data_IF_103350960123
#
_entry.id   IF_103350960123
#
_cell.length_a   1.000
_cell.length_b   1.000
_cell.length_c   1.000
_cell.angle_alpha   90.00
_cell.angle_beta   90.00
_cell.angle_gamma   90.00
#
_symmetry.space_group_name_H-M   'P 1'
#
loop_
_entity.id
_entity.type
_entity.pdbx_description
1 polymer ?
#
# COMPACT_ATOMS: atom_id res chain seq x y z
N UNK A 1 -11.43 -28.92 -28.95
CA UNK A 1 -11.73 -30.38 -28.61
C UNK A 1 -12.00 -30.32 -26.92
N UNK A 2 -12.38 -30.27 -26.16
CA UNK A 2 -12.37 -29.76 -24.99
C UNK A 2 -11.84 -31.26 -23.56
N UNK A 3 -12.75 -30.76 -22.77
CA UNK A 3 -12.85 -31.98 -21.83
C UNK A 3 -13.61 -33.02 -22.11
N UNK A 4 -14.70 -32.79 -22.70
CA UNK A 4 -15.57 -34.02 -23.87
C UNK A 4 -14.46 -34.91 -24.50
N UNK A 5 -13.45 -34.74 -25.23
CA UNK A 5 -13.05 -35.60 -25.90
C UNK A 5 -12.28 -36.37 -25.26
N UNK A 6 -11.63 -36.21 -23.76
CA UNK A 6 -11.22 -36.97 -23.09
C UNK A 6 -12.05 -37.52 -22.23
N UNK A 7 -13.58 -37.25 -22.00
CA UNK A 7 -14.36 -38.02 -21.65
C UNK A 7 -15.10 -39.28 -22.00
N UNK A 8 -15.18 -38.78 -23.42
CA UNK A 8 -15.42 -40.19 -25.03
C UNK A 8 -14.65 -40.91 -24.71
N UNK A 9 -13.36 -40.29 -24.93
CA UNK A 9 -11.87 -41.73 -24.89
C UNK A 9 -10.84 -41.29 -23.73
N UNK A 10 -11.13 -41.72 -22.65
CA UNK A 10 -10.21 -41.59 -21.18
C UNK A 10 -8.88 -42.67 -22.01
N UNK A 11 -8.36 -43.29 -22.42
CA UNK A 11 -7.38 -43.79 -22.64
C UNK A 11 -6.75 -42.56 -23.54
N UNK A 12 -7.22 -41.55 -24.42
CA UNK A 12 -6.24 -40.48 -24.27
C UNK A 12 -5.93 -39.46 -23.44
N UNK A 13 -6.41 -39.67 -22.24
CA UNK A 13 -5.63 -39.06 -21.20
C UNK A 13 -4.03 -39.03 -21.41
N UNK A 14 -3.79 -37.93 -20.57
CA UNK A 14 -1.85 -37.96 -20.92
C UNK A 14 -1.88 -38.44 -19.09
N UNK A 15 -0.76 -39.23 -19.04
CA UNK A 15 -0.10 -39.77 -17.57
C UNK A 15 0.20 -38.65 -16.78
N UNK A 16 -0.43 -39.12 -15.29
CA UNK A 16 -0.89 -37.68 -14.48
C UNK A 16 0.86 -37.64 -13.94
N UNK A 17 1.80 -37.82 -13.95
CA UNK A 17 3.09 -37.22 -14.03
C UNK A 17 3.85 -36.43 -14.65
N UNK A 18 3.10 -36.09 -15.94
CA UNK A 18 3.16 -34.82 -16.76
C UNK A 18 2.26 -34.17 -16.76
N UNK A 19 1.02 -33.66 -16.00
CA UNK A 19 0.15 -32.96 -15.65
C UNK A 19 0.49 -32.76 -13.82
N UNK A 20 1.75 -33.15 -13.20
CA UNK A 20 1.94 -32.69 -11.84
C UNK A 20 3.68 -32.79 -12.33
N UNK A 21 3.81 -31.65 -13.42
CA UNK A 21 5.28 -31.53 -13.35
C UNK A 21 5.84 -30.20 -12.27
N UNK A 22 6.31 -30.14 -11.28
CA UNK A 22 7.11 -29.23 -10.41
C UNK A 22 7.56 -28.24 -11.47
N UNK A 23 7.72 -27.33 -11.30
CA UNK A 23 7.99 -26.34 -11.85
C UNK A 23 9.68 -26.20 -11.91
N UNK A 24 10.07 -26.71 -12.95
CA UNK A 24 11.74 -26.92 -13.31
C UNK A 24 12.68 -25.64 -12.78
N UNK A 25 12.87 -25.87 -11.85
CA UNK A 25 13.70 -24.33 -11.12
C UNK A 25 14.62 -24.26 -12.14
N UNK A 26 14.86 -23.45 -12.97
CA UNK A 26 15.98 -22.64 -14.19
C UNK A 26 15.65 -21.62 -14.19
N UNK A 27 14.42 -20.60 -14.26
CA UNK A 27 14.53 -19.03 -13.67
C UNK A 27 15.03 -18.70 -12.75
N UNK A 28 16.36 -17.66 -13.22
CA UNK A 28 16.61 -16.43 -12.26
C UNK A 28 16.08 -15.77 -11.24
N UNK A 29 15.93 -15.78 -10.07
CA UNK A 29 14.83 -15.95 -8.90
C UNK A 29 14.70 -13.90 -9.14
N UNK A 30 13.94 -13.77 -10.10
CA UNK A 30 13.73 -12.56 -10.14
C UNK A 30 12.62 -11.62 -8.88
N UNK A 31 11.90 -12.70 -8.40
CA UNK A 31 10.73 -12.23 -7.47
C UNK A 31 11.75 -12.12 -5.91
N UNK A 32 12.53 -12.83 -5.91
CA UNK A 32 13.60 -13.04 -4.78
C UNK A 32 14.66 -11.41 -4.89
N UNK A 33 15.02 -11.20 -5.88
CA UNK A 33 15.80 -10.02 -6.04
C UNK A 33 15.23 -8.70 -6.23
N UNK A 34 13.91 -8.52 -6.89
CA UNK A 34 13.05 -7.57 -6.46
C UNK A 34 13.20 -7.31 -5.46
N UNK A 35 12.28 -8.60 -4.17
CA UNK A 35 12.11 -8.15 -3.05
C UNK A 35 13.28 -7.70 -1.96
N UNK A 36 14.43 -8.65 -2.13
CA UNK A 36 15.08 -8.27 -1.29
C UNK A 36 15.99 -6.37 -2.17
N UNK A 37 15.41 -6.47 -3.01
CA UNK A 37 15.87 -4.47 -3.71
C UNK A 37 15.59 -3.72 -3.14
N UNK A 38 13.71 -4.21 -2.94
CA UNK A 38 13.15 -3.04 -2.37
C UNK A 38 13.28 -3.15 -0.58
N UNK A 39 14.04 -4.24 -0.03
CA UNK A 39 14.50 -3.93 1.23
C UNK A 39 15.53 -3.34 1.10
N UNK A 40 16.85 -3.57 0.74
CA UNK A 40 17.87 -3.03 0.74
C UNK A 40 17.68 -1.08 0.11
N UNK A 41 17.27 -1.25 -0.74
CA UNK A 41 17.08 -0.06 -1.55
C UNK A 41 16.60 0.87 -0.47
N UNK A 42 15.26 0.37 0.43
CA UNK A 42 14.41 1.30 1.77
C UNK A 42 15.45 1.46 2.69
N UNK A 43 16.32 0.51 3.39
CA UNK A 43 16.98 0.68 3.69
C UNK A 43 18.27 1.76 3.63
N UNK A 44 18.62 1.39 2.73
CA UNK A 44 20.03 2.66 1.86
C UNK A 44 19.65 3.84 1.29
N UNK A 45 18.40 3.84 1.30
CA UNK A 45 17.41 5.46 1.64
C UNK A 45 17.72 6.39 2.43
N UNK A 46 17.43 5.49 3.60
CA UNK A 46 17.17 6.21 4.97
C UNK A 46 18.80 6.58 5.42
N UNK A 47 19.50 5.74 5.19
CA UNK A 47 20.72 5.90 5.29
C UNK A 47 21.89 6.82 5.08
N UNK A 48 21.27 6.89 3.52
CA UNK A 48 21.75 7.94 2.77
C UNK A 48 21.08 9.33 3.33
N UNK A 49 20.15 9.26 3.48
CA UNK A 49 19.11 10.43 3.89
C UNK A 49 19.87 11.10 5.29
N UNK A 50 20.27 10.16 6.13
CA UNK A 50 20.79 10.55 7.69
C UNK A 50 22.39 10.68 7.39
N UNK A 51 23.00 10.48 6.50
CA UNK A 51 24.30 10.93 5.96
C UNK A 51 24.05 12.33 5.31
N UNK A 52 23.19 12.82 4.78
CA UNK A 52 22.95 13.95 3.80
C UNK A 52 22.96 15.24 4.57
N UNK A 53 22.90 15.12 6.33
CA UNK A 53 23.39 16.48 7.02
C UNK A 53 22.01 17.80 6.65
N UNK A 54 21.67 18.26 7.83
CA UNK A 54 21.71 19.51 8.88
C UNK A 54 20.00 20.02 7.85
N UNK A 55 20.21 20.19 6.48
CA UNK A 55 18.58 21.13 6.20
C UNK A 55 17.73 20.10 5.57
N UNK A 56 18.54 18.79 5.18
CA UNK A 56 17.42 17.67 5.63
C UNK A 56 16.80 17.50 6.99
N UNK A 57 17.38 17.80 8.20
CA UNK A 57 16.82 17.85 9.67
C UNK A 57 15.00 17.99 9.70
N UNK A 58 14.78 18.72 8.73
CA UNK A 58 13.44 18.55 9.03
C UNK A 58 12.63 17.59 8.55
N UNK A 59 13.19 17.53 7.03
CA UNK A 59 12.60 16.88 5.63
C UNK A 59 12.66 15.08 6.11
N UNK A 60 13.79 14.58 6.72
CA UNK A 60 14.10 13.59 7.51
C UNK A 60 13.02 13.38 8.59
N UNK A 61 12.65 14.34 9.31
CA UNK A 61 11.62 14.49 10.24
C UNK A 61 10.25 14.22 10.15
N UNK A 62 9.62 14.91 8.97
CA UNK A 62 8.70 14.82 8.08
C UNK A 62 8.65 13.82 7.40
N UNK A 63 8.95 13.34 6.71
CA UNK A 63 9.20 12.03 6.23
C UNK A 63 9.35 11.08 7.27
N UNK A 64 9.75 10.54 8.16
CA UNK A 64 9.77 10.15 9.17
C UNK A 64 8.47 9.89 10.15
N UNK A 65 8.50 10.89 10.47
CA UNK A 65 6.55 11.11 10.64
C UNK A 65 5.90 10.44 9.76
N UNK A 66 5.55 10.82 8.11
CA UNK A 66 4.97 10.10 7.28
C UNK A 66 4.91 9.01 6.83
N UNK A 67 6.42 8.51 7.01
CA UNK A 67 6.30 7.17 7.28
C UNK A 67 5.77 6.10 8.45
N UNK A 68 6.25 6.61 9.59
CA UNK A 68 5.85 5.99 11.02
C UNK A 68 3.93 6.30 10.63
N UNK A 69 3.52 7.16 10.63
CA UNK A 69 2.07 6.98 10.94
C UNK A 69 1.01 6.79 9.79
N UNK A 70 1.74 6.73 8.69
CA UNK A 70 0.75 5.38 7.90
C UNK A 70 1.38 4.38 8.13
N UNK A 71 2.37 3.95 8.45
CA UNK A 71 2.91 2.63 8.56
C UNK A 71 2.07 1.93 9.61
N UNK A 72 1.98 2.76 10.85
CA UNK A 72 0.50 2.39 12.27
C UNK A 72 -0.01 2.10 11.76
N UNK A 73 -1.14 3.07 11.19
CA UNK A 73 -2.24 3.11 10.61
C UNK A 73 -2.76 1.83 9.90
N UNK A 74 -1.67 1.70 8.73
CA UNK A 74 -2.03 0.88 8.14
C UNK A 74 -1.74 -0.39 8.08
N UNK A 75 -1.07 -0.39 9.17
CA UNK A 75 -0.45 -1.95 10.08
C UNK A 75 -1.97 -2.46 11.26
N UNK A 76 -1.97 -0.95 12.02
CA UNK A 76 -3.65 -1.31 13.31
C UNK A 76 -4.55 -1.73 12.21
N UNK A 77 -5.12 -1.09 11.28
CA UNK A 77 -6.32 -1.23 10.51
C UNK A 77 -6.55 -2.61 9.63
N UNK A 78 -4.88 -3.09 9.20
CA UNK A 78 -4.72 -4.66 8.64
C UNK A 78 -5.10 -5.76 9.91
N UNK A 79 -4.65 -5.28 11.09
CA UNK A 79 -4.76 -6.24 12.05
C UNK A 79 -6.08 -6.01 12.54
N UNK A 80 -7.00 -4.85 12.83
CA UNK A 80 -8.12 -4.90 13.07
C UNK A 80 -9.03 -6.05 12.31
N UNK A 81 -8.62 -5.88 10.84
CA UNK A 81 -8.91 -6.34 10.03
C UNK A 81 -8.88 -8.01 9.74
N UNK A 82 -8.13 -8.48 11.26
CA UNK A 82 -7.96 -9.92 11.17
C UNK A 82 -6.79 -10.61 10.22
N UNK A 83 -5.81 -9.41 9.84
CA UNK A 83 -4.42 -10.19 8.84
C UNK A 83 -3.35 -10.35 10.09
N UNK A 84 -2.74 -11.65 9.26
CA UNK A 84 -1.47 -11.91 10.14
C UNK A 84 -0.51 -11.03 10.37
N UNK A 85 0.24 -11.11 11.28
CA UNK A 85 1.29 -10.10 12.19
C UNK A 85 2.13 -9.76 10.82
N UNK A 86 2.92 -10.77 9.92
CA UNK A 86 3.87 -11.07 8.67
C UNK A 86 2.96 -9.72 7.78
N UNK A 87 1.79 -10.29 7.30
CA UNK A 87 0.74 -9.36 6.35
C UNK A 87 0.56 -8.18 6.29
N UNK A 88 0.17 -7.73 7.67
CA UNK A 88 0.03 -6.50 8.46
C UNK A 88 1.43 -5.31 8.39
N UNK A 89 2.52 -6.43 8.91
CA UNK A 89 3.47 -5.40 8.98
C UNK A 89 3.94 -5.27 7.45
N UNK A 90 4.14 -6.31 6.87
CA UNK A 90 4.36 -5.86 5.23
C UNK A 90 3.88 -4.40 4.61
N UNK A 91 2.07 -4.40 5.01
CA UNK A 91 1.43 -3.24 4.37
C UNK A 91 1.82 -1.90 5.09
N UNK A 92 2.08 -1.91 6.66
CA UNK A 92 2.36 -1.37 7.12
C UNK A 92 3.54 -0.74 6.69
N UNK A 93 5.05 -1.38 6.24
CA UNK A 93 5.98 -0.80 5.74
C UNK A 93 6.24 -0.39 4.52
N UNK A 94 4.80 -0.79 3.87
CA UNK A 94 4.76 0.04 2.05
C UNK A 94 3.61 0.92 2.20
N UNK A 95 3.21 1.46 2.70
CA UNK A 95 2.03 2.02 2.99
C UNK A 95 2.57 3.60 2.73
N UNK A 96 3.36 4.37 3.09
CA UNK A 96 4.28 5.40 2.14
C UNK A 96 4.36 5.72 0.72
N UNK A 97 4.10 4.19 0.40
CA UNK A 97 4.63 4.96 -1.03
C UNK A 97 3.68 4.51 -1.91
N UNK A 98 2.23 4.74 -1.68
CA UNK A 98 1.21 4.75 -2.24
C UNK A 98 1.19 6.67 -3.06
N UNK A 99 2.00 7.42 -2.16
CA UNK A 99 2.01 8.89 -2.40
C UNK A 99 3.40 8.31 -3.77
N UNK A 100 3.91 8.09 -4.21
CA UNK A 100 4.56 7.69 -5.06
C UNK A 100 4.03 7.10 -6.06
N UNK A 101 2.52 6.42 -6.09
CA UNK A 101 1.68 5.32 -7.36
C UNK A 101 0.69 5.05 -6.61
N UNK A 102 -0.55 5.84 -6.29
CA UNK A 102 -1.60 4.97 -6.30
C UNK A 102 -2.13 3.69 -6.08
N UNK A 103 -1.51 3.04 -7.90
CA UNK A 103 -1.46 1.63 -8.00
C UNK A 103 -0.71 0.60 -7.08
N UNK A 104 -0.18 1.19 -6.03
CA UNK A 104 1.04 0.28 -5.17
C UNK A 104 0.12 1.02 -3.88
N UNK A 105 -1.13 0.43 -3.85
CA UNK A 105 -1.96 0.43 -2.68
C UNK A 105 -1.02 -0.67 -1.71
N UNK A 106 -0.83 -0.72 -0.16
CA UNK A 106 0.02 -0.71 1.01
C UNK A 106 -1.29 -2.90 0.97
N UNK A 107 -2.34 -2.21 0.91
CA UNK A 107 -3.68 -3.17 0.92
C UNK A 107 -3.24 -4.49 -0.10
N UNK A 108 -2.70 -4.53 -1.56
CA UNK A 108 -2.25 -5.24 -2.33
C UNK A 108 -0.83 -6.37 -1.85
N UNK A 109 -0.22 -5.73 -1.08
CA UNK A 109 1.39 -6.27 -0.28
C UNK A 109 0.62 -7.23 0.85
N UNK A 110 0.04 -6.51 1.81
CA UNK A 110 -0.58 -7.32 2.72
C UNK A 110 -1.39 -8.80 1.98
N UNK A 111 -2.17 -8.10 0.75
CA UNK A 111 -3.34 -8.99 0.33
C UNK A 111 -2.34 -10.35 -0.65
N UNK A 112 -1.27 -10.08 -1.07
CA UNK A 112 -0.35 -11.16 -1.89
C UNK A 112 -0.15 -11.87 -0.62
N UNK A 113 1.00 -11.27 0.67
CA UNK A 113 1.44 -11.96 1.99
C UNK A 113 0.71 -12.85 2.70
N UNK A 114 -0.91 -12.28 2.94
CA UNK A 114 -1.75 -13.30 3.50
C UNK A 114 -1.87 -14.66 2.43
N UNK A 115 -2.47 -13.83 1.43
CA UNK A 115 -2.70 -15.16 0.53
C UNK A 115 -1.71 -16.40 0.30
N UNK A 116 -0.20 -16.21 1.05
CA UNK A 116 0.41 -17.58 1.30
C UNK A 116 0.15 -18.47 2.19
N UNK A 117 -0.48 -17.68 3.00
CA UNK A 117 -0.97 -18.66 4.23
C UNK A 117 -2.93 -19.04 4.28
N UNK A 118 -3.72 -17.97 3.40
CA UNK A 118 -4.99 -17.88 3.36
C UNK A 118 -5.09 -18.59 1.96
N UNK A 119 -5.85 -19.87 1.89
CA UNK A 119 -6.15 -20.06 0.36
C UNK A 119 -7.41 -20.08 0.62
N UNK A 120 -7.98 -19.53 -0.96
CA UNK A 120 -9.03 -18.54 -1.34
C UNK A 120 -9.42 -19.94 -2.83
N UNK A 121 -11.17 -20.14 -2.91
CA UNK A 121 -11.14 -20.84 -3.58
C UNK A 121 -12.43 -20.19 -4.71
N UNK A 122 -12.76 -20.44 -5.62
CA UNK A 122 -12.95 -20.00 -6.64
C UNK A 122 -14.41 -20.53 -6.04
N UNK A 123 -15.16 -21.13 -5.40
CA UNK A 123 -16.41 -22.22 -4.73
C UNK A 123 -16.75 -20.71 -3.73
N UNK A 124 -16.32 -20.64 -3.20
CA UNK A 124 -16.40 -19.03 -2.31
C UNK A 124 -17.32 -17.74 -2.64
N UNK A 125 -16.98 -17.47 -3.49
CA UNK A 125 -18.20 -16.76 -4.67
C UNK A 125 -19.60 -17.67 -4.49
N UNK A 126 -19.76 -18.25 -4.48
CA UNK A 126 -20.68 -19.49 -4.70
C UNK A 126 -21.60 -19.16 -3.05
N UNK A 127 -20.25 -19.58 -1.87
CA UNK A 127 -21.04 -19.23 -0.89
C UNK A 127 -21.08 -18.23 -0.09
N UNK A 128 -20.56 -16.79 -0.82
CA UNK A 128 -21.35 -15.94 -0.80
C UNK A 128 -22.11 -15.03 -1.42
N UNK A 129 -22.69 -15.63 -2.50
CA UNK A 129 -23.84 -15.56 -3.15
C UNK A 129 -24.81 -16.38 -2.11
N UNK A 130 -25.13 -17.25 -2.01
CA UNK A 130 -25.47 -18.02 -1.03
C UNK A 130 -26.33 -17.25 0.33
N UNK A 131 -24.85 -16.58 0.81
CA UNK A 131 -25.67 -16.04 2.09
C UNK A 131 -26.14 -14.57 1.71
N UNK A 132 -25.97 -13.80 0.80
CA UNK A 132 -26.13 -12.52 0.15
C UNK A 132 -27.76 -13.06 -0.22
N UNK A 133 -28.19 -14.10 -0.95
CA UNK A 133 -29.72 -14.45 -0.64
C UNK A 133 -30.53 -15.05 0.25
N UNK A 134 -29.62 -14.78 1.40
CA UNK A 134 -30.45 -15.28 2.35
C UNK A 134 -31.24 -14.46 3.17
N UNK A 135 -32.23 -13.85 3.09
CA UNK A 135 -33.08 -12.67 3.75
C UNK A 135 -33.53 -13.16 5.39
N UNK A 136 -33.70 -14.56 5.62
CA UNK A 136 -33.39 -14.70 6.78
C UNK A 136 -32.64 -14.38 7.87
N UNK A 137 -31.44 -13.59 7.87
CA UNK A 137 -30.13 -13.06 7.93
C UNK A 137 -30.25 -11.99 8.38
N UNK A 138 -29.81 -11.04 9.62
CA UNK A 138 -29.67 -9.77 10.11
C UNK A 138 -28.43 -9.57 9.37
N UNK A 139 -28.39 -8.07 9.03
CA UNK A 139 -27.47 -7.34 8.46
C UNK A 139 -25.87 -7.41 9.33
N UNK A 140 -26.05 -7.76 10.41
CA UNK A 140 -24.86 -7.91 11.33
C UNK A 140 -24.51 -9.60 11.54
N UNK A 141 -25.01 -10.45 11.15
CA UNK A 141 -25.16 -11.72 11.19
C UNK A 141 -24.58 -12.49 9.53
N UNK A 142 -25.45 -11.73 9.09
CA UNK A 142 -24.73 -11.32 7.15
C UNK A 142 -23.08 -11.20 6.99
N UNK A 143 -23.08 -10.57 7.40
CA UNK A 143 -21.50 -9.57 7.47
C UNK A 143 -20.39 -10.75 8.43
N UNK A 144 -21.41 -11.15 9.43
CA UNK A 144 -20.29 -12.01 10.00
C UNK A 144 -19.67 -13.09 9.20
N UNK A 145 -20.92 -13.96 8.61
CA UNK A 145 -20.69 -14.77 7.96
C UNK A 145 -19.95 -14.37 6.49
N UNK A 146 -20.09 -13.64 6.27
CA UNK A 146 -19.09 -13.50 5.02
C UNK A 146 -17.73 -13.05 5.75
N UNK A 147 -17.40 -12.85 6.39
CA UNK A 147 -16.08 -12.43 7.16
C UNK A 147 -15.33 -13.76 7.35
N UNK A 148 -16.35 -14.86 7.49
CA UNK A 148 -16.00 -16.21 7.96
C UNK A 148 -15.31 -17.14 6.48
N UNK A 149 -15.72 -16.29 5.43
CA UNK A 149 -15.19 -17.04 4.19
C UNK A 149 -14.20 -16.20 3.58
N UNK A 150 -13.29 -17.04 3.49
CA UNK A 150 -11.67 -16.67 3.19
C UNK A 150 -11.60 -15.67 1.85
N UNK A 151 -12.00 -15.58 1.00
CA UNK A 151 -12.50 -14.19 -0.13
C UNK A 151 -13.27 -12.96 0.39
N UNK A 152 -13.52 -13.10 1.43
CA UNK A 152 -14.38 -11.72 1.52
C UNK A 152 -13.41 -11.02 2.90
N UNK A 153 -12.82 -12.13 3.69
CA UNK A 153 -12.12 -11.97 4.47
C UNK A 153 -10.67 -11.02 4.20
N UNK A 154 -10.23 -12.03 3.34
CA UNK A 154 -8.63 -11.26 2.30
C UNK A 154 -9.32 -9.56 1.86
N UNK A 155 -10.28 -9.42 1.26
CA UNK A 155 -11.14 -8.17 0.57
C UNK A 155 -10.81 -7.65 1.84
N UNK A 156 -11.82 -7.62 2.67
CA UNK A 156 -11.98 -6.71 4.39
C UNK A 156 -10.09 -6.47 4.51
N UNK A 157 -9.19 -7.46 4.91
CA UNK A 157 -8.23 -6.94 5.19
C UNK A 157 -7.13 -6.01 4.22
N UNK A 158 -7.74 -6.33 3.09
CA UNK A 158 -6.70 -5.15 1.49
C UNK A 158 -7.82 -3.68 1.90
N UNK A 159 -8.95 -4.45 1.96
CA UNK A 159 -9.40 -2.66 1.97
C UNK A 159 -8.84 -1.96 3.14
N UNK A 160 -8.99 -2.61 4.09
CA UNK A 160 -8.90 -1.95 5.65
C UNK A 160 -7.19 -1.40 5.63
N UNK A 161 -6.17 -2.24 5.13
CA UNK A 161 -5.13 -1.61 4.82
C UNK A 161 -5.00 -0.26 4.12
N UNK A 162 -5.44 -0.38 3.58
CA UNK A 162 -5.85 0.88 2.58
C UNK A 162 -6.53 1.90 3.24
N UNK A 163 -7.69 1.53 3.78
CA UNK A 163 -8.39 2.95 4.31
C UNK A 163 -7.27 3.27 5.50
N UNK A 164 -6.49 2.64 6.36
CA UNK A 164 -5.52 2.75 7.26
C UNK A 164 -4.56 3.79 6.84
N UNK A 165 -3.94 3.63 5.56
CA UNK A 165 -3.31 4.77 4.91
C UNK A 165 -4.08 6.18 4.32
N UNK A 166 -5.33 5.65 4.36
CA UNK A 166 -5.92 7.28 3.35
C UNK A 166 -6.06 7.76 4.68
N UNK A 167 -6.41 7.68 6.21
CA UNK A 167 -6.58 8.07 7.44
C UNK A 167 -5.64 8.48 7.95
N UNK A 168 -4.58 7.91 7.94
CA UNK A 168 -3.25 8.36 8.02
C UNK A 168 -2.63 9.34 7.28
N UNK A 169 -3.08 9.15 6.00
CA UNK A 169 -2.78 10.68 4.70
C UNK A 169 -3.44 12.17 5.58
N UNK A 170 -4.50 11.72 5.67
CA UNK A 170 -5.35 12.64 5.92
C UNK A 170 -5.14 13.29 7.20
N UNK A 171 -4.84 12.10 8.32
CA UNK A 171 -4.62 13.32 9.49
C UNK A 171 -2.81 13.77 9.70
N UNK A 172 -1.95 13.20 8.81
CA UNK A 172 -0.99 13.92 8.56
C UNK A 172 -1.08 15.54 8.03
N UNK A 173 -2.05 15.01 6.79
CA UNK A 173 -1.88 16.67 6.39
C UNK A 173 -2.52 17.53 6.89
N UNK A 174 -3.44 17.33 7.92
CA UNK A 174 -4.58 18.08 8.77
C UNK A 174 -3.95 18.58 10.08
N UNK A 175 -3.12 17.90 10.67
CA UNK A 175 -2.69 17.35 11.98
C UNK A 175 -1.06 17.83 11.59
N UNK A 176 -0.34 17.18 11.36
CA UNK A 176 1.35 16.86 11.55
C UNK A 176 1.74 18.33 10.74
N UNK A 177 1.22 18.49 9.65
CA UNK A 177 1.99 19.24 8.27
C UNK A 177 1.88 20.96 9.56
N UNK A 178 0.70 21.18 9.83
CA UNK A 178 0.47 22.30 10.64
C UNK A 178 1.31 22.44 11.88
N UNK A 179 1.50 20.96 12.51
CA UNK A 179 2.37 21.38 13.32
C UNK A 179 3.61 21.34 13.73
N UNK A 180 4.42 20.72 12.37
CA UNK A 180 5.70 20.66 12.07
C UNK A 180 5.95 21.96 11.39
N UNK A 181 5.49 22.27 10.42
CA UNK A 181 5.46 23.59 9.96
C UNK A 181 5.15 24.70 10.81
N UNK A 182 4.56 25.18 11.75
CA UNK A 182 3.82 26.08 12.73
C UNK A 182 5.09 26.36 13.19
N UNK A 183 5.58 25.17 14.23
CA UNK A 183 6.60 25.17 15.03
C UNK A 183 8.14 25.51 14.31
N UNK A 184 8.33 25.38 13.29
CA UNK A 184 9.92 25.74 12.84
C UNK A 184 10.38 26.87 11.62
N UNK A 185 8.61 26.99 10.95
CA UNK A 185 8.41 28.02 10.23
C UNK A 185 7.48 29.34 10.74
N UNK A 186 8.37 30.69 11.53
CA UNK A 186 7.24 31.20 12.00
C UNK A 186 5.82 30.95 11.67
N UNK A 187 4.88 31.13 12.50
CA UNK A 187 3.55 31.04 12.36
C UNK A 187 2.78 31.21 10.56
N UNK A 188 1.61 30.88 10.57
CA UNK A 188 1.46 31.12 9.06
C UNK A 188 1.27 32.65 8.76
N UNK A 189 1.00 33.73 9.41
CA UNK A 189 1.74 34.93 8.91
C UNK A 189 3.18 35.08 8.78
N UNK A 190 3.95 34.71 8.93
CA UNK A 190 5.01 34.41 8.38
C UNK A 190 5.68 34.17 6.90
N UNK A 191 5.25 32.58 7.02
CA UNK A 191 4.87 31.72 5.79
C UNK A 191 4.25 32.41 4.76
N UNK A 192 3.15 33.22 5.06
CA UNK A 192 2.07 34.32 4.15
C UNK A 192 3.13 35.71 3.47
N UNK A 193 3.86 36.53 4.68
CA UNK A 193 4.93 37.21 4.09
C UNK A 193 6.01 37.09 3.45
N UNK A 194 6.41 35.63 3.72
CA UNK A 194 7.39 34.62 2.52
C UNK A 194 7.43 34.89 1.26
N UNK A 195 5.71 34.31 0.88
CA UNK A 195 4.65 34.12 0.00
C UNK A 195 4.76 34.97 -1.01
N UNK A 196 4.39 36.53 0.04
CA UNK A 196 4.90 37.70 -0.90
C UNK A 196 6.05 38.46 -1.18
N UNK A 197 6.85 37.75 -0.08
CA UNK A 197 8.08 38.42 -0.75
C UNK A 197 8.43 37.47 -1.65
N UNK A 198 9.01 36.57 -2.21
CA UNK A 198 9.23 35.71 -2.93
C UNK A 198 8.35 36.03 -4.30
N UNK A 199 7.08 36.18 -3.96
CA UNK A 199 6.53 37.05 -5.38
C UNK A 199 6.52 38.55 -5.81
N UNK A 200 7.17 39.51 -4.92
CA UNK A 200 7.70 40.55 -5.19
C UNK A 200 8.85 40.23 -5.95
N UNK A 201 10.04 39.58 -5.27
CA UNK A 201 11.77 39.50 -5.83
C UNK A 201 11.25 39.04 -7.35
N UNK A 202 10.49 38.09 -7.29
CA UNK A 202 9.96 37.47 -8.51
C UNK A 202 9.97 37.84 -9.51
N UNK A 203 8.70 39.36 -9.60
CA UNK A 203 8.21 40.16 -10.36
C UNK A 203 9.15 40.96 -10.87
N UNK A 204 10.19 41.37 -9.70
CA UNK A 204 10.93 42.22 -9.74
C UNK A 204 12.60 41.85 -10.44
N UNK A 205 12.71 40.48 -10.74
CA UNK A 205 13.86 39.62 -11.66
C UNK A 205 13.07 40.02 -12.79
N UNK A 206 11.63 39.12 -13.17
CA UNK A 206 11.43 39.13 -14.55
C UNK A 206 11.24 40.68 -14.83
N UNK A 207 10.83 41.77 -14.24
CA UNK A 207 11.14 43.49 -14.35
C UNK A 207 12.17 43.83 -15.39
N UNK A 208 13.55 43.31 -14.12
CA UNK A 208 14.89 43.81 -14.36
C UNK A 208 14.90 42.95 -15.97
N UNK A 209 14.86 41.57 -15.90
CA UNK A 209 14.95 41.03 -17.51
C UNK A 209 14.66 41.27 -18.28
N UNK A 210 14.03 42.22 -18.46
CA UNK A 210 12.42 42.67 -19.47
C UNK A 210 12.83 43.77 -20.00
N UNK A 211 13.22 45.28 -18.83
CA UNK A 211 13.87 45.70 -18.77
C UNK A 211 14.95 45.89 -19.35
N UNK A 212 15.56 45.14 -19.71
CA UNK A 212 17.46 44.94 -19.85
C UNK A 212 18.02 46.10 -18.88
N UNK A 213 18.10 45.93 -17.22
CA UNK A 213 19.17 46.81 -16.40
C UNK A 213 20.22 45.77 -16.31
N UNK A 214 21.47 46.37 -16.58
CA UNK A 214 22.64 45.97 -15.71
C UNK A 214 22.96 45.94 -14.73
#
# INVERSE_FOLDING_TARGET
AGIEGYLADPSTLPPMADLVGREGGRGFPWKKLVGYGITIGFVAFFVLLALAGVENAFLFRLFGAWFLINGVFAFAFAKIAGARWLSAGVGGAVAWMTSINPMLAPGWFTGYVELRSLTVNVGDIGTLNDLLSDESLSPSDLVSAMLDVPLFRLIIIVAMTNVGSIVASFLFAVYVIPAMFGAEVGGVDEVSRLMIEGARRGAELIGNAVTGGT
#
